data_IF_439595250888
#
_entry.id   IF_439595250888
#
_cell.length_a   1.000
_cell.length_b   1.000
_cell.length_c   1.000
_cell.angle_alpha   90.00
_cell.angle_beta   90.00
_cell.angle_gamma   90.00
#
_symmetry.space_group_name_H-M   'P 1'
#
loop_
_entity.id
_entity.type
_entity.pdbx_description
1 polymer ?
#
# COMPACT_ATOMS: atom_id res chain seq x y z
N UNK A 1 -11.62 -1.03 37.82
CA UNK A 1 -11.54 -2.43 37.41
C UNK A 1 -12.58 -3.28 37.39
N UNK A 2 -13.80 -2.47 37.29
CA UNK A 2 -15.17 -3.20 36.93
C UNK A 2 -15.28 -3.75 35.95
N UNK A 3 -14.59 -2.62 34.90
CA UNK A 3 -14.38 -3.16 33.11
C UNK A 3 -13.74 -4.48 33.20
N UNK A 4 -12.79 -4.52 33.61
CA UNK A 4 -11.62 -5.42 33.38
C UNK A 4 -12.25 -6.67 33.73
N UNK A 5 -12.78 -6.58 34.89
CA UNK A 5 -13.78 -8.16 35.39
C UNK A 5 -15.08 -8.61 34.24
N UNK A 6 -15.56 -7.47 33.75
CA UNK A 6 -16.48 -7.64 32.94
C UNK A 6 -16.12 -8.32 31.33
N UNK A 7 -14.90 -7.67 31.20
CA UNK A 7 -14.18 -8.52 29.80
C UNK A 7 -13.75 -10.28 30.04
N UNK A 8 -13.20 -10.31 31.24
CA UNK A 8 -12.92 -11.29 31.85
C UNK A 8 -13.84 -12.25 31.67
N UNK A 9 -15.56 -11.75 31.92
CA UNK A 9 -16.52 -12.73 31.93
C UNK A 9 -17.26 -13.27 30.43
N UNK A 10 -16.59 -11.97 29.86
CA UNK A 10 -17.30 -11.96 28.12
C UNK A 10 -16.18 -12.76 26.97
N UNK A 11 -14.80 -13.24 27.40
CA UNK A 11 -13.83 -14.01 27.13
C UNK A 11 -14.73 -15.09 27.08
N UNK A 12 -14.73 -15.61 28.80
CA UNK A 12 -15.19 -17.00 28.80
C UNK A 12 -16.64 -17.55 28.51
N UNK A 13 -16.95 -16.69 27.98
CA UNK A 13 -18.81 -17.35 27.76
C UNK A 13 -18.87 -16.72 25.99
N UNK A 14 -18.77 -16.99 25.13
CA UNK A 14 -18.76 -17.12 23.52
C UNK A 14 -20.28 -17.04 23.66
N UNK A 15 -21.04 -16.12 22.92
CA UNK A 15 -22.96 -16.41 22.24
C UNK A 15 -22.51 -17.61 21.94
N UNK A 16 -23.65 -18.16 22.10
CA UNK A 16 -24.22 -19.72 21.16
C UNK A 16 -25.05 -19.79 20.24
N UNK A 17 -26.43 -18.14 20.49
CA UNK A 17 -27.05 -18.09 19.05
C UNK A 17 -26.94 -16.42 18.73
N UNK A 18 -27.67 -16.37 17.37
CA UNK A 18 -27.89 -14.90 17.17
C UNK A 18 -28.13 -13.66 17.32
N UNK A 19 -29.19 -14.08 18.09
CA UNK A 19 -30.10 -13.29 18.95
C UNK A 19 -28.57 -13.20 20.59
N UNK A 20 -27.96 -14.04 21.31
CA UNK A 20 -27.32 -13.38 22.07
C UNK A 20 -26.09 -12.78 21.91
N UNK A 21 -25.72 -13.32 20.06
CA UNK A 21 -24.54 -12.32 20.31
C UNK A 21 -25.16 -10.97 19.58
N UNK A 22 -26.10 -10.07 19.30
CA UNK A 22 -26.76 -8.94 19.32
C UNK A 22 -25.95 -8.39 20.48
N UNK A 23 -27.19 -9.01 21.63
CA UNK A 23 -27.36 -8.34 22.96
C UNK A 23 -25.39 -8.34 23.32
N UNK A 24 -24.47 -9.29 22.67
CA UNK A 24 -23.50 -9.58 23.59
C UNK A 24 -22.50 -8.49 22.80
N UNK A 25 -22.64 -8.36 21.76
CA UNK A 25 -22.15 -7.15 20.45
C UNK A 25 -21.89 -5.74 21.08
N UNK A 26 -23.52 -5.40 21.70
CA UNK A 26 -24.15 -4.33 22.44
C UNK A 26 -23.28 -3.98 24.00
N UNK A 27 -22.98 -5.59 24.39
CA UNK A 27 -22.86 -5.11 26.11
C UNK A 27 -20.87 -5.08 25.49
N UNK A 28 -20.62 -5.88 24.88
CA UNK A 28 -19.01 -5.53 24.54
C UNK A 28 -18.32 -4.14 24.42
N UNK A 29 -19.53 -3.31 22.94
CA UNK A 29 -19.21 -1.95 23.04
C UNK A 29 -19.51 -0.88 23.99
N UNK A 30 -20.09 -1.47 25.08
CA UNK A 30 -20.56 -0.23 26.29
C UNK A 30 -19.31 -0.73 27.42
N UNK A 31 -18.72 -2.43 27.51
CA UNK A 31 -17.76 -2.66 28.12
C UNK A 31 -16.78 -1.96 27.98
N UNK A 32 -16.19 -1.76 26.81
CA UNK A 32 -14.94 -0.82 26.13
C UNK A 32 -15.06 0.41 26.78
N UNK A 33 -16.74 1.31 26.26
CA UNK A 33 -16.77 2.77 26.78
C UNK A 33 -16.35 3.08 28.27
N UNK A 34 -17.34 2.21 29.43
CA UNK A 34 -16.46 1.90 30.34
C UNK A 34 -15.38 1.61 30.87
N UNK A 35 -14.35 1.15 30.07
CA UNK A 35 -12.56 1.07 30.02
C UNK A 35 -11.98 2.34 29.92
N UNK A 36 -12.47 2.76 28.82
CA UNK A 36 -12.14 4.42 28.59
C UNK A 36 -12.47 5.12 29.58
N UNK A 37 -13.81 5.39 30.23
CA UNK A 37 -13.74 5.97 31.11
C UNK A 37 -13.19 5.97 32.41
N UNK A 38 -13.58 4.61 32.87
CA UNK A 38 -12.45 4.22 33.72
C UNK A 38 -10.54 4.71 33.80
N UNK A 39 -10.23 5.07 32.48
CA UNK A 39 -8.89 5.87 31.94
C UNK A 39 -9.44 7.50 32.61
N UNK A 40 -10.12 7.94 32.26
CA UNK A 40 -10.30 8.97 32.85
C UNK A 40 -10.25 9.67 34.28
N UNK A 41 -10.86 8.43 34.67
CA UNK A 41 -11.04 8.80 36.48
C UNK A 41 -9.89 7.87 37.51
N UNK A 42 -9.01 7.26 36.20
CA UNK A 42 -7.47 6.75 37.26
C UNK A 42 -6.46 7.42 37.44
N UNK A 43 -5.54 7.42 38.35
CA UNK A 43 -4.89 7.90 38.82
C UNK A 43 -3.57 8.22 37.99
N UNK A 44 -2.48 9.30 37.38
CA UNK A 44 -1.66 9.42 36.45
C UNK A 44 -0.83 7.92 36.34
N UNK A 45 -0.11 7.71 37.75
CA UNK A 45 0.67 6.28 38.06
C UNK A 45 -0.15 4.86 37.20
N UNK A 46 -1.24 4.89 36.84
CA UNK A 46 -2.05 3.51 36.27
C UNK A 46 -2.35 3.90 34.67
N UNK A 47 -1.99 4.95 34.35
CA UNK A 47 -2.51 5.27 33.13
C UNK A 47 -2.29 4.20 32.21
N UNK A 48 -1.28 4.00 32.18
CA UNK A 48 -0.18 3.42 31.15
C UNK A 48 -0.94 1.98 31.50
N UNK A 49 -0.81 1.28 32.54
CA UNK A 49 -1.53 -0.24 32.40
C UNK A 49 -3.13 -0.12 32.07
N UNK A 50 -4.26 0.79 31.96
CA UNK A 50 -5.24 1.17 31.32
C UNK A 50 -5.38 1.35 29.80
N UNK A 51 -4.39 1.69 28.96
CA UNK A 51 -3.91 2.02 27.81
C UNK A 51 -3.88 0.30 27.72
N UNK A 52 -2.71 0.04 28.24
CA UNK A 52 -2.31 -1.66 27.89
C UNK A 52 -3.30 -2.22 27.83
N UNK A 53 -4.28 -2.56 28.77
CA UNK A 53 -5.64 -3.27 28.76
C UNK A 53 -6.81 -2.79 28.26
N UNK A 54 -6.84 -1.56 27.70
CA UNK A 54 -7.28 -1.09 26.04
C UNK A 54 -7.13 -1.47 24.89
N UNK A 55 -6.00 -1.76 24.75
CA UNK A 55 -5.71 -2.49 23.58
C UNK A 55 -5.83 -4.12 23.63
N UNK A 56 -5.52 -4.60 24.48
CA UNK A 56 -5.81 -5.76 25.04
C UNK A 56 -7.25 -6.43 24.74
N UNK A 57 -8.21 -5.53 25.60
CA UNK A 57 -9.41 -6.12 24.99
C UNK A 57 -9.92 -5.34 23.56
N UNK A 58 -9.46 -4.41 22.56
CA UNK A 58 -9.69 -4.16 21.70
C UNK A 58 -9.53 -5.44 20.49
N UNK A 59 -7.77 -5.83 20.95
CA UNK A 59 -7.49 -7.62 19.97
C UNK A 59 -8.08 -8.29 20.44
N UNK A 60 -8.82 -8.41 21.64
CA UNK A 60 -9.64 -9.84 21.92
C UNK A 60 -11.46 -9.09 20.61
N UNK A 61 -11.57 -8.09 21.02
CA UNK A 61 -13.04 -7.78 20.25
C UNK A 61 -12.62 -8.07 19.21
N UNK A 62 -11.21 -7.44 18.12
CA UNK A 62 -11.15 -7.43 16.64
C UNK A 62 -11.01 -9.07 16.62
N UNK A 63 -10.50 -10.07 17.27
CA UNK A 63 -10.73 -11.62 16.68
C UNK A 63 -11.91 -12.17 16.98
N UNK A 64 -13.00 -11.72 18.14
CA UNK A 64 -14.22 -12.41 17.95
C UNK A 64 -15.32 -12.03 16.45
N UNK A 65 -14.59 -10.82 16.05
CA UNK A 65 -14.95 -10.47 14.45
C UNK A 65 -16.65 -10.46 14.53
N UNK A 66 -17.25 -9.56 15.40
CA UNK A 66 -18.68 -9.21 16.14
C UNK A 66 -19.04 -8.42 14.51
N UNK A 67 -20.30 -8.29 13.78
CA UNK A 67 -20.48 -7.76 12.74
C UNK A 67 -20.95 -6.20 13.44
N UNK A 68 -20.68 -5.07 13.41
CA UNK A 68 -20.78 -3.88 13.55
C UNK A 68 -20.04 -3.22 15.57
N UNK A 69 -19.26 -4.46 16.08
CA UNK A 69 -19.01 -4.50 17.12
C UNK A 69 -17.74 -3.27 16.96
N UNK A 70 -16.71 -4.05 15.99
CA UNK A 70 -15.52 -3.23 15.17
C UNK A 70 -15.65 -1.85 14.92
N UNK A 71 -16.58 -1.48 14.77
CA UNK A 71 -16.87 -0.14 13.68
C UNK A 71 -17.50 0.83 15.11
N UNK A 72 -18.01 0.37 15.83
CA UNK A 72 -18.27 1.28 16.70
C UNK A 72 -16.80 1.41 18.40
N UNK A 73 -15.93 0.22 18.33
CA UNK A 73 -15.36 0.37 18.91
C UNK A 73 -13.98 1.21 18.17
N UNK A 74 -13.68 0.84 16.78
CA UNK A 74 -12.91 1.81 16.18
C UNK A 74 -13.26 3.35 16.38
N UNK A 75 -14.49 4.07 16.50
CA UNK A 75 -14.93 5.13 16.32
C UNK A 75 -15.09 5.73 17.88
N UNK A 76 -15.39 4.56 18.46
CA UNK A 76 -15.05 4.93 20.56
C UNK A 76 -13.27 5.11 20.50
N UNK A 77 -12.77 4.69 20.42
CA UNK A 77 -11.08 4.77 19.94
C UNK A 77 -10.60 5.33 19.34
N UNK A 78 -10.98 5.92 18.36
CA UNK A 78 -10.45 7.05 17.60
C UNK A 78 -10.77 8.26 18.40
N UNK A 79 -12.49 8.78 18.96
CA UNK A 79 -12.53 9.80 19.82
C UNK A 79 -11.77 10.20 20.91
N UNK A 80 -11.38 9.17 21.76
CA UNK A 80 -10.86 9.00 23.12
C UNK A 80 -9.37 8.93 22.45
N UNK A 81 -8.58 8.48 21.48
CA UNK A 81 -6.82 8.94 21.32
C UNK A 81 -7.06 10.25 20.90
N UNK A 82 -8.21 11.30 20.44
CA UNK A 82 -8.09 12.52 20.01
C UNK A 82 -8.24 13.64 21.20
N UNK A 83 -8.40 12.61 22.25
CA UNK A 83 -8.69 13.42 23.72
C UNK A 83 -7.71 13.02 24.85
N UNK A 84 -6.62 12.32 24.30
CA UNK A 84 -5.69 11.64 25.23
C UNK A 84 -4.57 12.98 25.04
N UNK A 85 -3.69 13.29 26.03
CA UNK A 85 -2.35 13.67 26.38
C UNK A 85 -1.71 13.28 25.45
N UNK A 86 -0.68 14.14 25.14
CA UNK A 86 0.57 13.52 24.04
C UNK A 86 1.37 12.51 24.96
N UNK A 87 1.40 12.69 26.12
CA UNK A 87 2.15 11.07 26.75
C UNK A 87 1.43 9.93 27.14
N UNK A 88 0.15 10.09 27.11
CA UNK A 88 -0.44 8.96 27.27
C UNK A 88 -0.90 8.57 25.83
N UNK A 89 -0.75 9.26 24.43
CA UNK A 89 -0.84 8.76 23.54
C UNK A 89 0.27 7.97 22.91
N UNK A 90 1.56 8.86 23.02
CA UNK A 90 2.90 8.48 22.57
C UNK A 90 3.20 6.98 23.18
N UNK A 91 2.58 6.57 24.92
CA UNK A 91 2.41 5.60 25.35
C UNK A 91 2.18 4.50 25.01
N UNK A 92 0.67 4.64 24.35
CA UNK A 92 -0.05 3.56 23.73
C UNK A 92 0.40 3.24 22.60
N UNK A 93 1.10 4.54 21.53
CA UNK A 93 1.63 4.41 20.14
C UNK A 93 2.74 3.78 20.64
N UNK A 94 3.81 3.72 21.54
CA UNK A 94 4.89 2.96 21.81
C UNK A 94 5.07 1.63 22.20
N UNK A 95 3.78 1.25 23.34
CA UNK A 95 2.92 -0.12 23.09
C UNK A 95 2.94 -1.03 22.34
N UNK A 96 2.21 -0.57 21.25
CA UNK A 96 1.36 -1.04 20.31
C UNK A 96 2.59 -1.43 19.03
N UNK A 97 3.80 -0.51 19.14
CA UNK A 97 5.08 -0.69 18.34
C UNK A 97 5.97 -1.64 19.00
N UNK A 98 6.03 -1.38 20.30
CA UNK A 98 6.82 -2.46 21.01
C UNK A 98 6.18 -3.85 20.57
N UNK A 99 4.66 -4.03 21.08
CA UNK A 99 4.29 -5.17 20.72
C UNK A 99 4.21 -6.16 19.06
N UNK A 100 4.49 -5.44 18.22
CA UNK A 100 4.16 -5.32 16.52
C UNK A 100 5.82 -5.83 16.18
N UNK A 101 6.89 -4.78 16.74
CA UNK A 101 8.50 -5.72 17.14
C UNK A 101 9.02 -6.93 17.55
N UNK A 102 8.06 -7.46 18.43
CA UNK A 102 7.88 -8.56 19.36
C UNK A 102 7.47 -9.86 19.12
N UNK A 103 6.47 -9.36 18.74
CA UNK A 103 5.36 -10.50 17.56
C UNK A 103 5.92 -11.82 16.79
N UNK A 104 5.70 -13.00 17.23
CA UNK A 104 5.97 -13.92 15.83
C UNK A 104 5.51 -14.18 15.08
N UNK A 105 5.66 -15.00 13.82
CA UNK A 105 4.51 -14.21 12.53
C UNK A 105 2.92 -15.77 12.68
N UNK A 106 3.16 -16.52 13.69
CA UNK A 106 2.21 -17.24 14.16
C UNK A 106 1.25 -16.22 15.32
N UNK A 107 1.47 -14.95 15.74
CA UNK A 107 0.87 -14.40 16.38
C UNK A 107 -0.62 -14.01 16.22
N UNK A 108 -1.73 -14.33 16.93
CA UNK A 108 -3.13 -13.99 16.36
C UNK A 108 -3.53 -12.29 16.56
N UNK A 109 -2.12 -11.85 17.47
CA UNK A 109 -2.34 -10.70 17.89
C UNK A 109 -2.22 -9.10 17.07
N UNK A 110 -0.83 -10.14 15.62
CA UNK A 110 -0.44 -8.91 14.71
C UNK A 110 -1.33 -8.44 13.99
N UNK A 111 -2.48 -8.88 13.04
CA UNK A 111 -3.26 -8.19 12.30
C UNK A 111 -4.03 -6.92 13.39
N UNK A 112 -4.98 -7.19 14.34
CA UNK A 112 -5.37 -6.42 15.09
C UNK A 112 -4.90 -5.41 15.13
N UNK A 113 -2.88 -5.60 15.75
CA UNK A 113 -2.31 -4.47 16.08
C UNK A 113 -1.84 -3.55 14.63
N UNK A 114 -1.80 -4.00 13.45
CA UNK A 114 -1.55 -3.36 12.36
C UNK A 114 -2.70 -2.34 12.71
N UNK A 115 -4.16 -3.18 12.36
CA UNK A 115 -5.57 -2.25 12.32
C UNK A 115 -5.63 -0.70 13.46
N UNK A 116 -4.92 -1.59 14.56
CA UNK A 116 -5.46 -0.68 15.81
C UNK A 116 -3.98 0.50 15.39
N UNK A 117 -2.98 0.49 14.98
CA UNK A 117 -1.65 1.57 14.42
C UNK A 117 -2.84 2.22 13.02
N UNK A 118 -3.65 1.38 12.35
CA UNK A 118 -4.02 2.54 11.44
C UNK A 118 -5.38 3.50 11.86
N UNK A 119 -6.08 2.89 13.33
CA UNK A 119 -6.58 4.40 13.84
C UNK A 119 -5.62 5.01 14.96
N UNK A 120 -4.88 4.50 15.30
CA UNK A 120 -3.53 5.21 16.22
C UNK A 120 -3.07 6.42 15.22
N UNK A 121 -2.84 6.53 14.08
CA UNK A 121 -2.20 7.29 13.12
C UNK A 121 -2.80 8.24 12.67
N UNK A 122 -3.80 8.35 13.15
CA UNK A 122 -4.81 10.07 12.88
C UNK A 122 -4.24 10.89 13.72
N UNK A 123 -2.92 11.21 14.71
CA UNK A 123 -2.28 11.99 15.39
C UNK A 123 -1.14 11.41 15.48
N UNK A 124 0.03 12.89 15.66
CA UNK A 124 1.49 11.90 15.38
C UNK A 124 2.19 11.54 16.79
N UNK A 125 2.65 10.68 16.66
CA UNK A 125 4.27 10.38 16.57
C UNK A 125 4.06 9.38 14.87
N UNK A 126 5.13 9.44 14.17
CA UNK A 126 4.71 9.48 12.40
C UNK A 126 5.30 8.75 11.65
N UNK A 127 6.15 7.75 12.00
CA UNK A 127 7.04 6.96 11.48
C UNK A 127 7.39 5.23 11.86
N UNK A 128 7.15 5.17 13.24
CA UNK A 128 7.88 4.25 13.81
C UNK A 128 6.91 2.50 13.60
N UNK A 129 5.64 2.54 13.33
CA UNK A 129 4.95 1.72 12.39
C UNK A 129 5.81 1.14 11.18
N UNK A 130 6.12 2.48 10.28
CA UNK A 130 7.10 1.82 8.55
C UNK A 130 7.96 1.43 8.87
N UNK A 131 8.60 1.78 9.94
CA UNK A 131 10.03 1.36 10.08
C UNK A 131 10.06 -0.12 10.53
N UNK A 132 9.33 -0.40 11.35
CA UNK A 132 8.87 -1.70 12.15
C UNK A 132 8.74 -2.74 10.67
N UNK A 133 7.02 -2.41 9.90
CA UNK A 133 7.10 -3.12 8.50
C UNK A 133 8.42 -3.40 8.16
N UNK A 134 9.21 -2.32 7.53
CA UNK A 134 10.41 -2.63 6.78
C UNK A 134 11.87 -3.11 7.24
N UNK A 135 11.63 -3.39 8.81
CA UNK A 135 12.52 -3.76 9.56
C UNK A 135 12.54 -5.54 9.63
N UNK A 136 11.27 -5.82 9.48
CA UNK A 136 10.60 -7.31 9.33
C UNK A 136 9.96 -7.40 8.52
N UNK A 137 10.39 -7.15 6.99
CA UNK A 137 10.05 -7.04 5.58
C UNK A 137 9.14 -9.22 5.62
N UNK A 138 9.94 -9.87 5.78
CA UNK A 138 9.65 -11.08 6.03
C UNK A 138 8.15 -11.45 6.46
N UNK A 139 7.89 -10.66 7.44
CA UNK A 139 6.53 -10.81 8.22
C UNK A 139 5.07 -9.99 7.67
N UNK A 140 5.81 -8.77 7.35
CA UNK A 140 5.02 -7.62 6.71
C UNK A 140 4.18 -7.93 4.91
N UNK A 141 5.68 -8.03 4.24
CA UNK A 141 5.68 -8.11 2.99
C UNK A 141 5.49 -9.46 2.37
N UNK A 142 6.01 -10.37 2.67
CA UNK A 142 5.99 -11.83 2.74
C UNK A 142 5.07 -12.91 3.47
N UNK A 143 4.46 -12.11 4.59
CA UNK A 143 3.37 -12.91 5.06
C UNK A 143 2.31 -12.87 4.91
N UNK A 144 1.23 -13.42 5.53
CA UNK A 144 -0.20 -13.92 5.38
C UNK A 144 -1.14 -12.51 4.41
N UNK A 145 -1.80 -13.52 3.29
CA UNK A 145 -2.53 -12.10 2.85
C UNK A 145 -3.18 -11.01 3.25
N UNK A 146 -3.52 -11.38 4.34
CA UNK A 146 -4.89 -10.76 5.22
C UNK A 146 -3.20 -9.62 5.86
N UNK A 147 -2.70 -9.75 6.62
CA UNK A 147 -1.78 -9.19 7.29
C UNK A 147 -1.03 -8.03 6.23
N UNK A 148 -0.68 -8.72 5.12
CA UNK A 148 -0.53 -7.36 3.95
C UNK A 148 -1.45 -6.89 3.21
N UNK A 149 -2.27 -7.02 3.33
CA UNK A 149 -3.95 -6.17 3.17
C UNK A 149 -4.11 -5.22 4.51
N UNK A 150 -3.88 -5.34 5.06
CA UNK A 150 -3.73 -4.66 6.68
C UNK A 150 -2.43 -3.31 6.49
N UNK A 151 -1.65 -4.08 6.28
CA UNK A 151 -0.45 -2.95 6.22
C UNK A 151 -0.42 -2.22 5.04
N UNK A 152 -1.04 -2.83 3.60
CA UNK A 152 -1.44 -1.90 2.86
C UNK A 152 -2.74 -0.73 2.96
N UNK A 153 -3.28 -1.19 3.91
CA UNK A 153 -4.52 -0.25 4.20
C UNK A 153 -4.13 0.65 4.90
N UNK A 154 -3.32 0.27 5.73
CA UNK A 154 -2.77 1.39 7.10
C UNK A 154 -1.40 2.17 6.03
N UNK A 155 -0.68 1.61 5.12
CA UNK A 155 0.00 2.80 4.29
C UNK A 155 -1.29 3.82 3.29
N UNK A 156 -1.77 3.17 2.72
CA UNK A 156 -3.08 3.85 1.65
C UNK A 156 -3.48 5.03 2.65
N UNK A 157 -4.66 4.85 3.98
CA UNK A 157 -5.43 5.69 4.71
C UNK A 157 -3.81 6.48 5.01
N UNK A 158 -2.49 6.34 5.44
CA UNK A 158 -2.02 7.54 5.96
C UNK A 158 -1.91 8.51 4.74
N UNK A 159 -1.48 7.57 3.55
CA UNK A 159 -1.27 8.62 2.02
C UNK A 159 -2.54 9.30 1.72
N UNK A 160 -3.87 9.29 2.04
CA UNK A 160 -4.95 9.58 1.57
C UNK A 160 -5.34 10.96 2.86
N UNK A 161 -5.55 10.38 3.80
CA UNK A 161 -6.07 11.52 4.63
C UNK A 161 -5.70 11.98 5.46
N UNK A 162 -3.73 11.60 5.41
CA UNK A 162 -3.02 12.90 6.40
C UNK A 162 -1.89 13.29 5.38
N UNK A 163 -1.99 13.15 4.02
CA UNK A 163 -1.11 13.66 3.01
C UNK A 163 0.01 14.58 3.66
N UNK A 164 -0.14 15.86 4.11
CA UNK A 164 0.23 17.15 4.80
C UNK A 164 1.80 16.52 5.95
N UNK A 165 1.14 15.65 6.46
CA UNK A 165 1.93 14.95 7.58
C UNK A 165 3.20 14.08 7.59
N UNK A 166 3.15 13.68 6.17
CA UNK A 166 4.19 12.89 5.63
C UNK A 166 5.57 13.71 5.23
N UNK A 167 6.47 13.08 5.54
CA UNK A 167 7.95 13.89 5.51
C UNK A 167 8.67 12.30 4.88
N UNK A 168 9.60 12.95 4.14
CA UNK A 168 10.74 13.01 3.31
C UNK A 168 11.09 10.99 3.72
N UNK A 169 11.30 10.83 4.66
CA UNK A 169 12.08 9.64 5.22
C UNK A 169 10.66 8.66 5.41
N UNK A 170 9.85 9.08 5.91
CA UNK A 170 8.20 8.12 5.72
C UNK A 170 8.27 7.95 4.58
N UNK A 171 8.19 8.33 3.37
CA UNK A 171 7.93 8.67 1.89
C UNK A 171 9.03 7.26 1.71
N UNK A 172 10.17 7.82 1.69
CA UNK A 172 11.85 6.46 1.36
C UNK A 172 10.96 5.50 1.75
N UNK A 173 10.37 5.41 3.43
CA UNK A 173 9.92 3.87 4.21
C UNK A 173 8.88 3.25 3.18
N UNK A 174 7.55 4.22 2.82
CA UNK A 174 6.54 3.25 1.96
C UNK A 174 7.11 2.67 0.58
N UNK A 175 8.16 3.61 0.02
CA UNK A 175 8.36 2.97 -1.57
C UNK A 175 9.23 1.63 -1.35
N UNK A 176 10.07 1.65 0.11
CA UNK A 176 10.73 0.62 0.25
C UNK A 176 10.01 -0.51 0.87
N UNK A 177 8.98 -0.31 1.29
CA UNK A 177 7.40 -1.44 1.55
C UNK A 177 6.85 -1.75 0.29
N UNK A 178 6.48 -1.05 -0.56
CA UNK A 178 6.07 -1.40 -1.65
C UNK A 178 6.76 -2.19 -2.49
N UNK A 179 8.22 -1.56 -2.63
CA UNK A 179 8.97 -2.49 -3.56
C UNK A 179 9.28 -3.43 -3.13
N UNK A 180 9.45 -3.67 -1.75
CA UNK A 180 9.42 -5.06 -1.61
C UNK A 180 7.72 -6.23 -1.48
N UNK A 181 7.38 -5.64 -1.42
CA UNK A 181 6.20 -6.37 -1.50
C UNK A 181 5.67 -6.92 -3.09
N UNK A 182 6.53 -5.74 -4.12
CA UNK A 182 6.16 -6.16 -5.74
C UNK A 182 7.76 -7.27 -6.13
N UNK A 183 8.61 -7.17 -5.20
CA UNK A 183 9.55 -7.99 -5.63
C UNK A 183 9.16 -9.46 -5.73
N UNK A 184 10.28 -10.31 -6.98
CA UNK A 184 9.84 -11.42 -7.06
C UNK A 184 9.90 -12.48 -5.97
N UNK A 185 8.89 -13.33 -5.53
CA UNK A 185 9.29 -14.63 -4.25
C UNK A 185 9.73 -15.94 -4.96
N UNK A 186 9.84 -16.82 -4.03
CA UNK A 186 9.63 -18.19 -4.32
C UNK A 186 8.86 -19.13 -3.87
N UNK A 187 7.85 -18.71 -3.14
CA UNK A 187 6.60 -18.94 -2.72
C UNK A 187 5.56 -17.97 -3.31
N UNK A 188 4.29 -18.52 -3.68
CA UNK A 188 2.98 -17.68 -3.64
C UNK A 188 1.93 -17.87 -2.97
N UNK A 189 1.40 -17.09 -3.18
CA UNK A 189 -0.19 -17.64 -2.60
C UNK A 189 -1.55 -18.38 -3.34
N UNK A 190 -2.45 -18.99 -3.28
CA UNK A 190 -2.83 -20.12 -4.12
C UNK A 190 -3.45 -18.95 -4.85
N UNK A 191 -4.04 -17.84 -4.62
CA UNK A 191 -4.75 -16.96 -5.58
C UNK A 191 -3.82 -15.64 -6.06
N UNK A 192 -4.29 -14.93 -7.33
CA UNK A 192 -3.77 -13.83 -7.07
C UNK A 192 -3.96 -12.62 -6.20
N UNK A 193 -3.75 -12.15 -5.83
CA UNK A 193 -4.64 -10.45 -4.78
C UNK A 193 -4.69 -9.72 -5.97
N UNK A 194 -5.63 -9.35 -6.43
CA UNK A 194 -6.03 -8.31 -7.38
C UNK A 194 -6.07 -6.85 -6.15
N UNK A 195 -6.31 -6.93 -5.03
CA UNK A 195 -6.83 -6.21 -4.35
C UNK A 195 -5.08 -5.66 -3.65
N UNK A 196 -4.55 -6.49 -3.69
CA UNK A 196 -3.11 -5.86 -3.17
C UNK A 196 -2.53 -5.00 -4.22
N UNK A 197 -2.84 -5.66 -5.57
CA UNK A 197 -1.85 -4.38 -6.47
C UNK A 197 -3.20 -3.04 -6.75
N UNK A 198 -4.19 -3.28 -6.15
CA UNK A 198 -5.01 -1.97 -6.80
C UNK A 198 -4.47 -0.93 -5.18
N UNK A 199 -3.95 -1.93 -4.07
CA UNK A 199 -3.60 -0.62 -3.07
C UNK A 199 -2.37 -0.06 -3.23
N UNK A 200 -1.21 -1.11 -3.57
CA UNK A 200 -0.10 -0.61 -4.43
C UNK A 200 -0.59 0.79 -5.43
N UNK A 201 -1.22 0.67 -6.05
CA UNK A 201 -1.67 1.77 -7.34
C UNK A 201 -2.00 2.68 -6.33
N UNK A 202 -2.96 2.64 -5.52
CA UNK A 202 -3.91 3.34 -5.06
C UNK A 202 -2.71 4.85 -4.26
N UNK A 203 -1.92 4.20 -3.50
CA UNK A 203 -0.82 4.35 -2.61
C UNK A 203 -0.16 5.44 -3.93
N UNK A 204 0.73 4.79 -4.17
CA UNK A 204 1.71 5.46 -5.61
C UNK A 204 0.75 6.83 -6.52
N UNK A 205 -0.53 6.82 -6.51
CA UNK A 205 -1.38 7.86 -6.79
C UNK A 205 -1.66 8.83 -6.21
N UNK A 206 -2.02 8.51 -4.48
CA UNK A 206 -2.25 9.43 -3.64
C UNK A 206 -1.30 10.10 -3.53
N UNK A 207 0.38 9.62 -4.09
CA UNK A 207 1.60 10.36 -3.62
C UNK A 207 1.89 11.21 -4.58
N UNK A 208 1.84 10.54 -5.85
CA UNK A 208 1.96 11.39 -7.01
C UNK A 208 0.95 12.97 -6.66
N UNK A 209 0.11 12.59 -6.55
CA UNK A 209 -1.13 13.99 -6.38
C UNK A 209 -0.83 14.58 -5.12
N UNK A 210 -0.61 14.13 -4.14
CA UNK A 210 -1.15 15.04 -3.03
C UNK A 210 0.24 15.46 -2.35
N UNK A 211 1.48 14.72 -2.97
CA UNK A 211 2.11 15.08 -2.46
C UNK A 211 3.99 15.18 -3.23
N UNK A 212 3.39 15.31 -4.55
CA UNK A 212 4.17 15.53 -5.72
C UNK A 212 5.48 16.34 -4.89
N UNK A 213 5.65 17.23 -4.17
CA UNK A 213 7.08 18.32 -3.41
C UNK A 213 7.66 16.79 -2.91
N UNK A 214 7.43 15.79 -2.21
CA UNK A 214 8.47 15.24 -1.54
C UNK A 214 8.71 14.20 -2.91
N UNK A 215 7.66 13.82 -3.66
CA UNK A 215 8.18 12.70 -4.85
C UNK A 215 9.07 12.94 -6.00
N UNK A 216 9.40 14.22 -6.24
CA UNK A 216 10.15 14.90 -6.84
C UNK A 216 11.52 14.29 -6.06
N UNK A 217 11.64 14.09 -5.02
CA UNK A 217 13.16 14.03 -4.57
C UNK A 217 13.03 12.18 -4.60
N UNK A 218 11.89 11.56 -4.42
CA UNK A 218 11.83 10.00 -4.55
C UNK A 218 11.44 9.31 -6.16
N UNK A 219 12.37 10.01 -7.18
CA UNK A 219 11.71 9.73 -8.38
C UNK A 219 12.49 8.53 -8.70
N UNK A 220 13.44 7.79 -8.30
CA UNK A 220 14.03 6.68 -8.37
C UNK A 220 12.99 5.46 -7.87
N UNK A 221 12.99 5.70 -6.64
CA UNK A 221 11.88 5.13 -6.26
C UNK A 221 10.65 4.57 -6.83
N UNK A 222 10.02 5.42 -6.95
CA UNK A 222 8.61 5.41 -7.65
C UNK A 222 9.18 4.76 -9.43
N UNK A 223 9.97 5.03 -9.76
CA UNK A 223 10.21 4.55 -11.21
C UNK A 223 10.29 2.86 -10.86
N UNK A 224 11.41 2.33 -9.80
CA UNK A 224 11.41 0.95 -9.46
C UNK A 224 10.11 0.39 -9.35
N UNK A 225 9.11 0.86 -8.33
CA UNK A 225 7.93 0.57 -8.36
C UNK A 225 6.75 0.31 -9.39
N UNK A 226 6.79 1.24 -10.41
CA UNK A 226 5.96 1.20 -11.87
C UNK A 226 6.83 0.03 -12.75
N UNK A 227 7.91 -0.16 -12.90
CA UNK A 227 9.00 -1.18 -12.90
C UNK A 227 8.27 -2.56 -13.07
N UNK A 228 7.95 -2.42 -11.18
CA UNK A 228 8.15 -4.14 -10.64
C UNK A 228 6.23 -4.33 -10.93
N UNK A 229 5.73 -2.81 -10.81
CA UNK A 229 4.06 -3.56 -11.45
C UNK A 229 4.01 -3.68 -12.77
N UNK A 230 5.09 -3.58 -13.99
CA UNK A 230 4.56 -3.73 -15.10
C UNK A 230 5.10 -5.59 -15.34
N UNK A 231 6.04 -5.51 -14.41
CA UNK A 231 6.66 -7.30 -14.24
C UNK A 231 5.83 -8.03 -13.81
N UNK A 232 5.37 -7.67 -12.79
CA UNK A 232 4.22 -8.57 -11.89
C UNK A 232 2.66 -8.78 -12.94
N UNK A 233 2.80 -8.46 -13.82
CA UNK A 233 1.60 -8.47 -15.00
C UNK A 233 1.88 -10.05 -16.12
N UNK A 234 3.39 -10.15 -16.28
CA UNK A 234 3.80 -11.47 -16.77
C UNK A 234 3.03 -12.54 -16.46
N UNK A 235 2.94 -12.98 -17.79
CA UNK A 235 2.24 -14.71 -17.20
C UNK A 235 3.57 -15.48 -18.11
N UNK A 236 3.30 -16.75 -17.48
CA UNK A 236 4.11 -17.81 -18.20
C UNK A 236 3.37 -18.10 -19.51
N UNK A 237 4.24 -18.42 -20.40
CA UNK A 237 3.77 -18.86 -21.90
C UNK A 237 2.70 -20.22 -21.70
N UNK A 238 2.28 -20.77 -22.35
CA UNK A 238 1.85 -22.09 -22.84
C UNK A 238 2.63 -22.57 -23.14
N UNK A 239 2.46 -24.27 -22.21
CA UNK A 239 3.42 -25.28 -22.54
C UNK A 239 4.92 -25.24 -22.29
N UNK A 240 5.12 -24.53 -20.92
CA UNK A 240 6.29 -24.15 -20.57
C UNK A 240 6.76 -25.33 -19.77
N UNK A 241 7.67 -26.53 -19.49
CA UNK A 241 8.29 -27.06 -18.45
C UNK A 241 8.08 -26.93 -17.56
N UNK A 242 7.71 -27.60 -16.10
CA UNK A 242 7.64 -27.19 -14.74
C UNK A 242 9.27 -26.57 -14.47
N UNK A 243 10.20 -26.62 -15.09
CA UNK A 243 11.19 -26.07 -14.40
C UNK A 243 11.17 -24.19 -14.74
N UNK A 244 11.27 -24.01 -16.00
CA UNK A 244 10.87 -22.78 -17.03
C UNK A 244 9.51 -22.03 -16.35
N UNK A 245 8.48 -23.03 -15.76
CA UNK A 245 7.62 -22.11 -15.18
C UNK A 245 8.14 -21.71 -13.67
N UNK A 246 8.72 -22.30 -13.24
CA UNK A 246 9.22 -21.86 -11.60
C UNK A 246 10.26 -20.96 -11.80
N UNK A 247 11.17 -20.96 -12.92
CA UNK A 247 11.94 -19.75 -13.10
C UNK A 247 10.98 -18.47 -13.27
N UNK A 248 10.06 -18.23 -14.14
CA UNK A 248 9.07 -17.00 -14.65
C UNK A 248 8.59 -16.96 -12.73
N UNK A 249 7.69 -17.84 -12.33
CA UNK A 249 7.33 -17.68 -10.92
C UNK A 249 8.23 -17.62 -9.72
N UNK A 250 9.03 -17.01 -9.79
CA UNK A 250 10.72 -16.89 -8.42
C UNK A 250 10.42 -14.96 -9.21
N UNK A 251 10.08 -14.59 -10.35
CA UNK A 251 10.11 -13.28 -10.47
C UNK A 251 9.33 -12.61 -10.27
N UNK A 252 7.99 -13.24 -9.75
CA UNK A 252 6.98 -12.60 -9.76
C UNK A 252 6.65 -12.40 -8.27
N UNK A 253 5.69 -11.51 -7.74
CA UNK A 253 5.82 -11.26 -6.11
C UNK A 253 4.36 -12.39 -5.44
N UNK A 254 4.64 -12.52 -3.99
CA UNK A 254 4.46 -13.82 -3.69
C UNK A 254 2.22 -13.82 -3.47
N UNK A 255 2.08 -12.71 -3.97
CA UNK A 255 1.07 -12.39 -4.46
C UNK A 255 -0.12 -12.45 -5.54
N UNK A 256 1.19 -12.60 -6.25
CA UNK A 256 0.52 -12.84 -7.68
C UNK A 256 0.72 -14.13 -8.43
N UNK A 257 -0.04 -15.49 -8.28
CA UNK A 257 -0.05 -16.88 -8.90
C UNK A 257 0.01 -16.72 -10.15
N UNK A 258 1.01 -17.33 -10.88
CA UNK A 258 1.52 -17.28 -12.36
C UNK A 258 0.52 -18.45 -13.51
N UNK A 259 -0.72 -19.08 -12.68
CA UNK A 259 -1.48 -19.60 -13.12
C UNK A 259 -3.12 -18.41 -13.33
N UNK A 260 -3.24 -17.74 -12.04
CA UNK A 260 -3.88 -16.54 -12.61
C UNK A 260 -3.48 -15.22 -12.73
N UNK A 261 -2.93 -15.11 -13.89
CA UNK A 261 -2.32 -14.03 -14.66
C UNK A 261 -3.69 -12.48 -14.57
N UNK A 262 -3.43 -11.39 -14.47
CA UNK A 262 -3.95 -10.05 -14.43
C UNK A 262 -4.83 -9.87 -15.65
N UNK A 263 -5.53 -9.36 -15.17
CA UNK A 263 -6.87 -8.92 -16.48
C UNK A 263 -6.36 -7.49 -17.33
N UNK A 264 -7.66 -7.44 -17.88
CA UNK A 264 -8.06 -5.90 -18.94
C UNK A 264 -7.75 -4.59 -17.68
N UNK A 265 -8.41 -4.93 -16.54
CA UNK A 265 -8.71 -3.94 -15.41
C UNK A 265 -7.63 -2.98 -14.88
N UNK A 266 -6.79 -4.12 -14.32
CA UNK A 266 -5.34 -4.37 -13.88
C UNK A 266 -4.19 -3.71 -14.65
N UNK A 267 -4.34 -3.53 -15.98
CA UNK A 267 -3.90 -2.67 -16.96
C UNK A 267 -4.05 -1.41 -17.39
N UNK A 268 -5.54 -0.92 -16.92
CA UNK A 268 -6.16 0.01 -17.13
C UNK A 268 -5.92 0.67 -16.21
N UNK A 269 -5.66 0.53 -14.92
CA UNK A 269 -4.89 0.78 -13.74
C UNK A 269 -4.06 1.60 -13.59
N UNK A 270 -2.91 0.60 -14.37
CA UNK A 270 -1.81 0.89 -14.36
C UNK A 270 -1.43 2.17 -15.24
N UNK A 271 -2.34 1.80 -16.45
CA UNK A 271 -2.12 2.82 -17.26
C UNK A 271 -2.61 4.45 -17.04
N UNK A 272 -3.73 4.44 -15.97
CA UNK A 272 -4.70 5.38 -15.34
C UNK A 272 -3.12 6.11 -14.55
N UNK A 273 -2.23 5.19 -13.90
CA UNK A 273 -1.26 5.50 -12.70
C UNK A 273 0.10 6.09 -13.70
N UNK A 274 0.25 5.88 -15.16
CA UNK A 274 1.19 6.52 -15.64
C UNK A 274 0.59 7.92 -16.23
N UNK A 275 -0.60 8.13 -16.38
CA UNK A 275 -1.11 8.91 -17.61
C UNK A 275 -1.14 10.34 -16.35
N UNK A 276 -1.33 9.94 -14.99
CA UNK A 276 -1.35 10.65 -13.41
C UNK A 276 -0.03 11.77 -13.13
N UNK A 277 1.02 11.00 -13.86
CA UNK A 277 2.30 11.38 -14.25
C UNK A 277 2.55 12.85 -14.73
N UNK A 278 1.81 13.11 -16.24
CA UNK A 278 1.45 13.97 -16.85
C UNK A 278 0.47 14.65 -16.03
N UNK A 279 -0.16 14.78 -15.48
CA UNK A 279 -1.35 15.64 -14.55
C UNK A 279 -0.56 16.51 -13.58
N UNK A 280 -1.40 17.69 -14.13
CA UNK A 280 -0.60 18.89 -13.38
C UNK A 280 -1.60 18.77 -11.76
N UNK A 281 -0.63 18.56 -10.43
CA UNK A 281 -1.10 18.96 -8.77
C UNK A 281 -0.60 20.20 -8.53
N UNK A 282 -1.48 20.10 -7.50
CA UNK A 282 -0.87 21.06 -6.33
C UNK A 282 -0.82 20.64 -5.14
N UNK A 283 0.82 20.38 -4.58
CA UNK A 283 0.83 19.78 -3.46
C UNK A 283 -0.02 20.32 -2.40
N UNK A 284 -0.43 19.50 -1.08
CA UNK A 284 -1.13 19.99 0.06
C UNK A 284 -0.08 19.62 0.81
N UNK A 285 0.64 21.19 1.24
CA UNK A 285 1.20 21.59 2.30
C UNK A 285 0.79 22.42 3.27
N UNK A 286 1.78 22.53 4.42
CA UNK A 286 0.79 22.98 5.42
C UNK A 286 1.51 24.72 5.57
N UNK A 287 2.39 24.97 4.98
CA UNK A 287 2.99 26.50 4.80
C UNK A 287 2.91 27.19 3.81
N UNK A 288 1.40 27.33 3.47
CA UNK A 288 1.01 28.17 2.70
C UNK A 288 1.20 29.69 3.24
N UNK A 289 2.65 29.71 3.28
CA UNK A 289 2.50 31.85 3.42
C UNK A 289 1.75 32.40 2.11
N UNK A 290 0.88 33.20 2.28
CA UNK A 290 0.11 34.10 1.57
C UNK A 290 0.68 34.86 0.32
N UNK A 291 1.91 34.58 0.26
CA UNK A 291 2.10 35.47 -0.60
C UNK A 291 2.81 34.64 -1.82
N UNK A 292 2.96 33.00 -1.82
CA UNK A 292 3.42 32.50 -3.39
C UNK A 292 2.16 31.44 -3.62
N UNK A 293 1.38 32.27 -4.76
CA UNK A 293 1.02 31.06 -5.24
C UNK A 293 1.61 29.90 -6.15
N UNK A 294 0.92 29.22 -5.42
CA UNK A 294 1.30 27.73 -5.98
C UNK A 294 1.15 27.09 -7.16
N UNK A 295 1.89 27.27 -8.24
CA UNK A 295 1.44 26.87 -9.51
C UNK A 295 1.35 25.12 -9.55
N UNK A 296 0.89 25.23 -10.05
CA UNK A 296 0.21 23.48 -10.67
C UNK A 296 1.25 22.91 -11.62
N UNK A 297 2.02 21.53 -11.46
CA UNK A 297 2.77 21.41 -12.37
C UNK A 297 2.99 19.52 -12.25
N UNK A 298 3.36 19.23 -13.45
CA UNK A 298 3.31 17.88 -13.17
C UNK A 298 4.31 17.41 -13.01
N UNK A 299 5.00 15.61 -12.79
CA UNK A 299 5.80 15.01 -12.46
C UNK A 299 6.38 14.66 -13.98
N UNK A 300 5.90 14.88 -15.08
CA UNK A 300 6.60 14.18 -16.19
C UNK A 300 7.60 14.95 -16.88
N UNK A 301 8.62 16.25 -16.34
CA UNK A 301 9.75 16.57 -16.12
C UNK A 301 10.79 16.10 -15.50
N UNK A 302 10.41 16.40 -14.31
CA UNK A 302 11.82 14.95 -13.35
C UNK A 302 11.53 13.70 -13.70
N UNK A 303 10.40 12.76 -14.10
CA UNK A 303 10.00 11.79 -14.41
C UNK A 303 10.93 11.01 -15.70
N UNK A 304 10.85 11.82 -16.59
CA UNK A 304 11.43 12.09 -17.99
C UNK A 304 12.50 11.03 -18.44
N UNK A 305 13.83 11.35 -17.43
CA UNK A 305 14.59 9.89 -16.89
C UNK A 305 14.62 8.76 -16.69
N UNK A 306 13.85 8.60 -15.76
CA UNK A 306 13.06 7.66 -15.17
C UNK A 306 12.24 6.48 -16.35
N UNK A 307 11.32 7.04 -17.20
CA UNK A 307 10.38 6.97 -17.95
C UNK A 307 10.79 6.08 -18.81
N UNK A 308 12.20 5.54 -19.59
CA UNK A 308 12.65 5.15 -19.99
C UNK A 308 13.27 3.49 -19.39
N UNK A 309 13.58 3.60 -18.03
CA UNK A 309 13.43 2.37 -17.43
C UNK A 309 12.14 1.61 -17.20
N UNK A 310 11.16 2.41 -16.88
CA UNK A 310 9.92 1.66 -17.19
C UNK A 310 9.17 1.14 -18.69
N UNK A 311 9.62 2.26 -19.62
CA UNK A 311 9.45 1.54 -20.98
C UNK A 311 10.14 0.16 -21.65
N UNK A 312 11.33 0.49 -20.40
CA UNK A 312 12.54 -0.86 -21.29
C UNK A 312 11.88 -1.76 -20.33
N UNK A 313 11.31 -1.77 -18.95
CA UNK A 313 10.65 -3.27 -18.50
C UNK A 313 9.22 -3.88 -19.29
N UNK A 314 8.27 -2.62 -19.68
CA UNK A 314 7.54 -3.25 -20.95
C UNK A 314 7.68 -4.00 -21.97
N UNK A 315 9.55 -3.42 -22.51
CA UNK A 315 9.57 -4.07 -24.01
C UNK A 315 10.45 -5.25 -23.55
N UNK A 316 11.06 -5.54 -22.33
CA UNK A 316 11.03 -6.67 -21.87
C UNK A 316 9.88 -7.80 -21.73
N UNK A 317 9.35 -7.33 -21.38
CA UNK A 317 7.67 -8.67 -20.44
C UNK A 317 7.20 -8.75 -21.82
N UNK A 318 7.33 -7.98 -23.18
CA UNK A 318 6.92 -8.25 -24.01
C UNK A 318 7.25 -9.33 -24.98
N UNK A 319 8.50 -9.07 -24.67
CA UNK A 319 10.19 -9.90 -25.71
C UNK A 319 10.48 -11.20 -24.35
N UNK A 320 9.76 -11.67 -23.71
CA UNK A 320 10.57 -12.49 -22.95
C UNK A 320 10.22 -14.09 -23.54
N UNK A 321 11.17 -14.57 -23.54
CA UNK A 321 11.56 -15.98 -24.27
C UNK A 321 10.35 -16.89 -23.44
N UNK A 322 9.93 -17.09 -22.21
CA UNK A 322 9.53 -17.80 -21.32
C UNK A 322 8.13 -17.20 -20.75
N UNK A 323 7.91 -15.74 -20.77
CA UNK A 323 6.92 -15.42 -20.09
C UNK A 323 6.36 -14.57 -21.64
N UNK A 324 4.93 -14.05 -21.09
CA UNK A 324 3.88 -12.87 -21.85
C UNK A 324 3.45 -12.14 -21.21
N UNK A 325 3.19 -11.00 -22.03
CA UNK A 325 2.42 -9.81 -21.21
C UNK A 325 0.88 -10.09 -21.79
N UNK A 326 -0.50 -10.57 -21.13
CA UNK A 326 -1.57 -10.97 -21.50
C UNK A 326 -2.19 -9.69 -22.45
N UNK A 327 -2.81 -10.21 -24.07
CA UNK A 327 -3.21 -9.35 -24.72
C UNK A 327 -4.07 -8.60 -24.37
N UNK A 328 -4.77 -8.49 -23.10
CA UNK A 328 -6.18 -7.31 -22.69
C UNK A 328 -5.33 -6.71 -21.74
N UNK A 329 -4.21 -7.03 -21.48
CA UNK A 329 -3.36 -6.34 -20.11
C UNK A 329 -2.75 -5.23 -21.67
N UNK A 330 -1.97 -5.88 -22.78
CA UNK A 330 -0.81 -5.15 -23.56
C UNK A 330 -2.15 -4.17 -23.74
N UNK A 331 -3.18 -4.14 -24.18
CA UNK A 331 -4.22 -2.88 -25.21
C UNK A 331 -4.29 -1.85 -24.05
N UNK A 332 -4.93 -2.16 -22.83
CA UNK A 332 -5.60 -1.18 -21.94
C UNK A 332 -4.30 -0.41 -21.18
N UNK A 333 -2.90 -1.05 -21.13
CA UNK A 333 -2.21 -0.12 -20.63
C UNK A 333 -1.25 0.75 -22.15
N UNK A 334 -1.86 0.96 -23.12
CA UNK A 334 -1.38 1.70 -24.06
C UNK A 334 -1.55 3.26 -24.32
N UNK A 335 -2.41 3.47 -23.72
CA UNK A 335 -2.49 4.81 -23.25
C UNK A 335 -1.69 5.40 -21.99
N UNK A 336 -1.59 4.43 -21.36
CA UNK A 336 -0.22 4.80 -20.08
C UNK A 336 1.21 5.08 -21.07
N UNK A 337 1.57 4.02 -21.61
CA UNK A 337 2.92 4.03 -22.35
C UNK A 337 3.03 5.23 -23.29
N UNK A 338 2.11 5.68 -23.91
CA UNK A 338 2.03 6.83 -24.59
C UNK A 338 2.41 8.44 -23.76
N UNK A 339 1.63 7.68 -22.43
CA UNK A 339 2.44 8.98 -21.39
C UNK A 339 3.71 9.29 -21.17
N UNK A 340 4.07 7.63 -20.83
CA UNK A 340 5.63 8.07 -20.07
C UNK A 340 6.31 7.91 -22.11
N UNK A 341 5.97 7.59 -23.11
CA UNK A 341 6.76 8.18 -24.71
C UNK A 341 6.78 9.59 -24.34
N UNK A 342 5.43 10.13 -24.11
CA UNK A 342 5.87 11.92 -24.10
C UNK A 342 6.34 12.29 -23.25
N UNK A 343 6.90 11.84 -21.97
CA UNK A 343 7.73 12.23 -21.29
C UNK A 343 9.31 11.83 -21.36
N UNK A 344 10.22 10.74 -22.42
CA UNK A 344 10.97 10.67 -22.31
C UNK A 344 11.50 11.56 -23.16
N UNK A 345 11.19 12.33 -24.43
CA UNK A 345 11.94 12.76 -25.33
C UNK A 345 12.80 11.77 -26.16
N UNK A 346 13.09 12.96 -27.45
CA UNK A 346 14.08 11.73 -28.21
C UNK A 346 15.02 10.97 -28.28
N UNK A 347 16.26 11.96 -27.23
CA UNK A 347 17.51 11.76 -27.28
C UNK A 347 17.31 10.54 -25.77
N UNK A 348 15.95 10.74 -24.98
CA UNK A 348 16.21 9.20 -24.25
C UNK A 348 15.33 7.85 -24.94
N UNK A 349 14.80 7.98 -25.71
CA UNK A 349 14.13 6.94 -26.94
C UNK A 349 15.82 6.64 -27.38
N UNK A 350 16.45 7.39 -28.10
CA UNK A 350 17.65 7.12 -28.88
C UNK A 350 18.79 6.37 -27.86
N UNK A 351 18.73 6.53 -26.86
CA UNK A 351 19.75 6.11 -25.60
C UNK A 351 19.17 4.73 -25.32
N UNK A 352 17.93 4.37 -25.38
CA UNK A 352 17.44 3.68 -24.72
C UNK A 352 17.46 2.29 -26.21
N UNK A 353 16.77 3.15 -27.26
CA UNK A 353 17.11 1.85 -28.45
C UNK A 353 18.44 1.73 -28.84
N UNK A 354 19.67 2.55 -28.61
CA UNK A 354 21.03 2.08 -28.54
C UNK A 354 21.19 1.08 -27.13
N UNK A 355 20.63 0.60 -26.09
CA UNK A 355 20.89 0.48 -24.77
C UNK A 355 20.56 -1.64 -25.19
N UNK A 356 19.31 -1.14 -25.92
CA UNK A 356 17.99 -2.67 -26.21
C UNK A 356 19.69 -3.40 -27.23
N UNK A 357 19.74 -4.72 -26.98
CA UNK A 357 20.52 -5.28 -27.40
C UNK A 357 19.86 -6.31 -28.14
N UNK A 358 18.57 -6.89 -27.81
CA UNK A 358 17.78 -7.96 -28.62
C UNK A 358 16.81 -7.28 -29.45
N UNK A 359 16.73 -7.82 -31.06
CA UNK A 359 15.88 -7.27 -32.24
C UNK A 359 14.81 -7.07 -32.03
N UNK A 360 14.20 -8.27 -31.54
CA UNK A 360 12.72 -8.13 -30.71
C UNK A 360 12.38 -6.55 -30.10
N UNK A 361 13.45 -6.55 -28.92
CA UNK A 361 13.37 -5.52 -28.63
C UNK A 361 12.88 -3.89 -29.20
N UNK A 362 14.09 -4.11 -29.98
CA UNK A 362 13.81 -2.94 -30.87
C UNK A 362 12.50 -2.74 -31.51
N UNK A 363 12.47 -3.98 -32.01
CA UNK A 363 10.75 -3.67 -32.97
C UNK A 363 9.93 -3.37 -32.25
N UNK A 364 9.71 -3.83 -30.98
CA UNK A 364 8.81 -3.49 -29.85
C UNK A 364 8.87 -1.62 -29.62
N UNK A 365 9.83 -1.51 -29.32
CA UNK A 365 10.35 -0.39 -28.71
C UNK A 365 9.72 0.40 -30.18
N UNK A 366 10.33 0.51 -31.20
CA UNK A 366 10.11 1.37 -32.17
C UNK A 366 8.33 1.17 -32.71
N UNK A 367 7.82 0.25 -32.71
CA UNK A 367 6.38 -0.12 -33.04
C UNK A 367 5.78 1.20 -31.87
N UNK A 368 5.89 0.84 -30.74
CA UNK A 368 5.58 1.79 -29.48
C UNK A 368 5.63 2.94 -29.80
N UNK A 369 6.74 3.46 -30.36
CA UNK A 369 6.73 5.07 -30.68
C UNK A 369 6.44 5.51 -31.65
N UNK A 370 6.39 4.72 -33.00
CA UNK A 370 5.53 5.22 -34.30
C UNK A 370 4.04 5.30 -33.96
N UNK A 371 3.29 4.22 -32.81
CA UNK A 371 2.01 4.51 -32.23
C UNK A 371 1.59 5.65 -31.20
N UNK A 372 2.58 6.65 -30.78
CA UNK A 372 2.64 7.25 -29.80
C UNK A 372 2.55 8.49 -30.62
N UNK A 373 3.51 8.75 -31.90
CA UNK A 373 3.62 9.77 -32.85
C UNK A 373 2.21 10.03 -33.34
N UNK A 374 1.76 9.14 -34.11
CA UNK A 374 0.55 8.78 -34.60
C UNK A 374 -0.93 9.12 -33.81
N UNK A 375 -0.39 9.07 -32.36
CA UNK A 375 -1.72 9.59 -31.54
C UNK A 375 -1.19 11.20 -31.51
N UNK A 376 -0.25 10.99 -30.98
CA UNK A 376 0.13 12.64 -30.78
C UNK A 376 0.04 14.01 -31.89
N UNK A 377 -0.45 13.89 -32.75
CA UNK A 377 -1.11 14.06 -34.36
C UNK A 377 -2.54 14.27 -34.58
N UNK A 378 -3.33 13.49 -34.01
CA UNK A 378 -4.81 13.34 -34.31
C UNK A 378 -5.50 14.37 -34.00
N UNK A 379 -5.16 15.26 -32.54
CA UNK A 379 -6.01 15.93 -32.36
C UNK A 379 -5.58 17.65 -32.23
N UNK A 380 -4.77 17.69 -33.28
CA UNK A 380 -4.35 19.28 -33.79
C UNK A 380 -4.42 19.66 -34.63
N UNK A 381 -5.37 19.30 -35.66
CA UNK A 381 -5.94 19.89 -37.02
C UNK A 381 -7.14 20.79 -37.02
#
# INVERSE_FOLDING_TARGET
>A
MFGRQLIKIFALTPPTSDEQRACWAKACSSVFDILLEDFHIARPESRDEHLEIAVAVYILLYNIRIEGVLDRVDRTLSVFCHNLSIQDFTCIVNFVCKSLSQLDERSKEIIPLVHLATILMRDPPRSICLNIFNARSNLFADGSLFLRLNVLEFVATRCRDRPVTLRLPELSSIWVLITKMATGSTTHDQNTSVETFYNIISIASSLIRLRRDLVVLTIPHLGMVLRRLILSMKSPRTNLGARQSAIISKDLPIWVNASQPFGGDEGKALARLFESLATKTIPRTHVAYPSSSQKAESLAKPFSKHAAYVLKAYVQAVNDSLSTLPSPVRKELQPGLYALGGMMGDYARDALMASTTDAGEKTTLKQLWQEYEKQKYIGKG
#
